data_IF_801215717672
#
_entry.id   IF_801215717672
#
_cell.length_a   1.000
_cell.length_b   1.000
_cell.length_c   1.000
_cell.angle_alpha   90.00
_cell.angle_beta   90.00
_cell.angle_gamma   90.00
#
_symmetry.space_group_name_H-M   'P 1'
#
loop_
_entity.id
_entity.type
_entity.pdbx_description
1 polymer ?
#
# COMPACT_ATOMS: atom_id res chain seq x y z
N UNK A 1 19.94 -9.96 10.55
CA UNK A 1 19.67 -9.16 9.82
C UNK A 1 18.36 -8.79 10.51
N UNK A 2 17.73 -7.17 10.06
CA UNK A 2 16.86 -6.91 10.68
C UNK A 2 16.12 -6.08 9.95
N UNK A 3 14.63 -6.05 9.85
CA UNK A 3 13.77 -4.69 9.29
C UNK A 3 13.44 -4.15 10.42
N UNK A 4 12.78 -3.09 10.10
CA UNK A 4 11.66 -1.76 10.26
C UNK A 4 10.42 -1.54 9.65
N UNK A 5 9.14 -2.37 10.56
CA UNK A 5 8.13 -1.73 10.20
C UNK A 5 7.25 -0.48 10.52
N UNK A 6 6.82 0.37 9.91
CA UNK A 6 6.17 0.91 10.18
C UNK A 6 4.60 1.16 10.03
N UNK A 7 3.83 1.21 11.20
CA UNK A 7 2.22 0.68 10.87
C UNK A 7 1.75 2.01 11.15
N UNK A 8 0.74 2.43 9.68
CA UNK A 8 -0.33 3.36 9.74
C UNK A 8 -1.41 3.11 9.51
N UNK A 9 -1.71 3.02 10.47
CA UNK A 9 -3.42 2.27 10.12
C UNK A 9 -4.60 3.53 9.78
N UNK A 10 -4.26 4.62 9.09
CA UNK A 10 -5.10 5.31 8.39
C UNK A 10 -5.39 5.46 7.26
N UNK A 11 -6.88 5.63 6.66
CA UNK A 11 -7.31 6.02 5.67
C UNK A 11 -8.38 7.33 5.24
N UNK A 12 -8.24 7.32 4.08
CA UNK A 12 -9.12 8.95 3.85
C UNK A 12 -10.66 7.85 3.78
N UNK A 13 -10.44 7.09 2.94
CA UNK A 13 -11.73 6.07 2.78
C UNK A 13 -11.85 4.43 3.05
N UNK A 14 -12.33 4.04 3.64
CA UNK A 14 -12.48 2.62 3.73
C UNK A 14 -13.05 1.98 2.69
N UNK A 15 -12.30 0.29 1.92
CA UNK A 15 -12.47 -0.40 0.88
C UNK A 15 -13.21 -1.06 1.47
N UNK A 16 -14.05 -1.57 0.43
CA UNK A 16 -15.04 -2.34 0.61
C UNK A 16 -14.59 -3.85 1.50
N UNK A 17 -14.30 -4.02 0.54
CA UNK A 17 -13.21 -5.45 0.44
C UNK A 17 -11.75 -5.71 2.17
N UNK A 18 -11.50 -4.72 2.50
CA UNK A 18 -10.28 -4.30 3.50
C UNK A 18 -10.90 -4.65 5.14
N UNK A 19 -9.88 -5.79 5.16
CA UNK A 19 -9.87 -6.27 6.82
C UNK A 19 -9.04 -5.55 8.18
N UNK A 20 -8.13 -5.25 7.23
CA UNK A 20 -6.80 -4.88 8.21
C UNK A 20 -7.43 -3.82 9.51
N UNK A 21 -6.75 -3.90 10.25
CA UNK A 21 -6.87 -3.08 11.37
C UNK A 21 -6.74 -0.96 10.46
N UNK A 22 -7.54 -0.42 10.61
CA UNK A 22 -7.54 0.79 10.36
C UNK A 22 -8.72 1.96 10.44
N UNK A 23 -8.29 3.20 10.94
CA UNK A 23 -9.62 4.56 11.08
C UNK A 23 -9.40 5.46 10.15
N UNK A 24 -10.40 6.05 9.87
CA UNK A 24 -10.57 7.05 9.03
C UNK A 24 -10.60 8.58 10.08
N UNK A 25 -10.16 8.12 10.93
CA UNK A 25 -9.98 9.33 12.04
C UNK A 25 -8.61 10.16 11.67
N UNK A 26 -8.42 10.58 10.77
CA UNK A 26 -7.33 11.70 10.61
C UNK A 26 -6.49 12.42 11.51
N UNK A 27 -6.93 12.96 12.45
CA UNK A 27 -7.00 13.83 13.87
C UNK A 27 -5.70 13.31 14.31
N UNK A 28 -5.75 11.78 14.65
CA UNK A 28 -4.78 11.17 15.70
C UNK A 28 -3.28 10.86 15.17
N UNK A 29 -3.51 11.60 14.08
CA UNK A 29 -2.25 11.10 13.10
C UNK A 29 -0.87 11.73 13.40
N UNK A 30 -0.94 12.59 14.27
CA UNK A 30 0.35 13.90 15.24
C UNK A 30 0.24 12.68 16.46
N UNK A 31 -0.23 12.26 17.11
CA UNK A 31 -0.49 11.30 18.03
C UNK A 31 0.37 9.95 17.97
N UNK A 32 -0.24 9.39 16.87
CA UNK A 32 0.51 8.26 16.92
C UNK A 32 1.89 8.62 16.12
N UNK A 33 2.47 9.25 15.49
CA UNK A 33 3.96 9.42 15.29
C UNK A 33 4.58 9.81 16.08
N UNK A 34 3.82 10.61 17.33
CA UNK A 34 4.28 11.06 18.27
C UNK A 34 4.50 9.33 19.40
N UNK A 35 4.02 9.01 19.24
CA UNK A 35 4.02 7.27 19.92
C UNK A 35 4.85 6.19 19.22
N UNK A 36 4.91 6.77 17.68
CA UNK A 36 5.84 6.00 17.01
C UNK A 36 7.53 6.16 17.54
N UNK A 37 7.84 7.52 17.76
CA UNK A 37 9.05 7.96 18.05
C UNK A 37 9.38 7.55 19.68
N UNK A 38 8.09 7.41 20.14
CA UNK A 38 8.75 6.94 21.56
C UNK A 38 8.76 5.37 21.59
N UNK A 39 7.79 4.67 20.92
CA UNK A 39 8.19 3.19 20.75
C UNK A 39 9.79 2.87 20.31
N UNK A 40 10.22 3.56 19.12
CA UNK A 40 11.61 3.65 18.66
C UNK A 40 12.19 4.01 20.09
N UNK A 41 12.50 4.62 20.81
CA UNK A 41 13.38 4.92 21.98
C UNK A 41 13.22 3.38 22.94
N UNK A 42 12.26 2.67 23.10
CA UNK A 42 11.53 2.22 24.19
C UNK A 42 12.38 0.47 23.50
N UNK A 43 12.27 0.55 22.20
CA UNK A 43 13.14 -0.68 21.53
C UNK A 43 14.39 -0.64 20.91
N UNK A 44 15.09 0.20 21.22
CA UNK A 44 16.68 0.96 21.34
C UNK A 44 17.38 -0.70 21.16
N UNK A 45 17.02 -1.44 22.02
CA UNK A 45 17.86 -3.08 22.30
C UNK A 45 17.22 -3.71 21.92
N UNK A 46 15.90 -3.97 20.85
CA UNK A 46 15.21 -5.18 20.17
C UNK A 46 16.14 -5.76 19.14
N UNK A 47 16.62 -5.11 17.66
CA UNK A 47 17.58 -5.76 16.75
C UNK A 47 18.71 -6.47 17.68
N UNK A 48 19.03 -6.55 18.82
CA UNK A 48 20.33 -7.24 19.52
C UNK A 48 21.94 -7.07 18.61
N UNK A 49 21.45 -5.70 18.54
CA UNK A 49 23.19 -5.52 17.55
C UNK A 49 22.65 -5.67 16.01
N UNK A 50 22.15 -6.54 15.62
CA UNK A 50 22.04 -6.94 14.22
C UNK A 50 21.61 -5.37 13.31
N UNK A 51 22.23 -5.18 12.26
CA UNK A 51 21.75 -4.10 11.07
C UNK A 51 20.78 -4.40 10.35
N UNK A 52 19.97 -3.22 10.54
CA UNK A 52 18.55 -2.81 9.73
C UNK A 52 19.04 -2.75 8.21
N UNK A 53 18.63 -3.88 7.26
CA UNK A 53 18.85 -3.85 5.74
C UNK A 53 17.70 -3.10 5.13
N UNK A 54 16.30 -3.05 6.07
CA UNK A 54 15.19 -2.57 5.20
C UNK A 54 14.42 -2.20 5.74
N UNK A 55 13.52 -1.22 5.52
CA UNK A 55 12.56 -0.27 6.20
C UNK A 55 11.03 -0.24 5.91
N UNK A 56 9.80 -0.51 6.16
CA UNK A 56 8.70 -0.37 5.04
C UNK A 56 7.64 0.60 6.30
N UNK A 57 6.56 1.17 5.74
CA UNK A 57 5.56 2.05 6.18
C UNK A 57 4.72 1.07 5.17
N UNK A 58 3.97 0.87 5.82
CA UNK A 58 2.93 -0.30 5.57
C UNK A 58 1.21 0.15 6.30
N UNK A 59 0.55 -0.75 6.18
CA UNK A 59 -1.20 -0.69 7.22
C UNK A 59 -1.71 -0.22 6.45
N UNK A 60 -2.61 0.84 6.78
CA UNK A 60 -3.61 1.03 6.36
C UNK A 60 -3.03 2.41 4.80
N UNK A 61 -2.65 3.78 5.21
CA UNK A 61 -2.64 4.37 4.19
C UNK A 61 -1.18 5.00 4.09
N UNK A 62 -0.19 4.95 4.27
CA UNK A 62 1.10 5.41 4.90
C UNK A 62 1.59 6.80 4.08
N UNK A 63 1.07 6.83 2.57
CA UNK A 63 0.84 8.59 1.69
C UNK A 63 0.36 9.09 2.20
N UNK A 64 -0.45 9.18 3.75
CA UNK A 64 -1.32 9.62 4.11
C UNK A 64 -0.05 10.85 5.33
N UNK A 65 1.21 10.03 5.52
CA UNK A 65 2.29 11.02 6.13
C UNK A 65 2.63 11.92 5.30
N UNK A 66 3.66 13.32 6.15
CA UNK A 66 4.24 14.10 5.04
C UNK A 66 5.28 13.62 4.89
N UNK A 67 5.97 13.75 3.87
CA UNK A 67 7.49 13.27 3.51
C UNK A 67 8.44 14.27 5.05
N UNK A 68 8.05 14.82 5.71
CA UNK A 68 8.66 15.47 6.83
C UNK A 68 8.79 14.59 7.90
N UNK A 69 7.39 13.98 7.74
CA UNK A 69 7.05 12.71 9.67
C UNK A 69 7.71 11.54 8.97
N UNK A 70 7.61 11.27 8.11
CA UNK A 70 8.32 9.99 7.38
C UNK A 70 9.91 10.27 7.52
N UNK A 71 10.66 11.54 7.37
CA UNK A 71 12.31 11.75 7.06
C UNK A 71 12.49 11.47 8.56
N UNK A 72 11.80 12.37 9.69
CA UNK A 72 11.87 12.02 10.88
C UNK A 72 11.85 10.92 11.54
N UNK A 73 11.05 9.87 11.30
CA UNK A 73 10.97 8.73 12.01
C UNK A 73 12.13 7.79 11.20
N UNK A 74 12.45 8.07 10.19
CA UNK A 74 13.89 7.32 9.14
C UNK A 74 15.19 7.59 9.97
N UNK A 75 15.10 9.00 10.13
CA UNK A 75 15.87 9.96 11.00
C UNK A 75 16.57 9.68 12.11
N UNK A 76 14.91 9.41 13.05
CA UNK A 76 15.12 8.79 14.56
C UNK A 76 15.67 7.46 14.64
N UNK A 77 15.12 6.40 13.49
CA UNK A 77 15.53 5.12 13.48
C UNK A 77 17.17 4.98 13.13
N UNK A 78 17.71 5.46 12.03
CA UNK A 78 19.03 5.65 12.12
C UNK A 78 20.06 6.32 13.26
N UNK A 79 19.54 7.08 14.36
CA UNK A 79 20.06 7.35 15.66
C UNK A 79 20.20 6.43 16.30
N UNK A 80 19.05 5.35 16.72
CA UNK A 80 19.29 4.43 17.24
C UNK A 80 19.69 3.11 17.21
N UNK A 81 19.72 2.35 15.51
CA UNK A 81 20.04 1.53 14.75
C UNK A 81 20.72 1.63 13.80
N UNK A 82 21.76 0.54 13.49
CA UNK A 82 22.92 0.58 12.56
C UNK A 82 21.91 0.37 11.61
N UNK A 83 21.27 1.96 10.80
CA UNK A 83 20.81 1.52 9.38
C UNK A 83 22.19 1.68 8.06
N UNK A 84 23.42 1.87 8.04
CA UNK A 84 24.31 2.05 7.57
C UNK A 84 24.32 0.97 6.32
N UNK A 85 23.71 -0.19 6.23
CA UNK A 85 23.68 -1.31 5.21
C UNK A 85 22.03 -1.43 4.84
N UNK A 86 21.11 -0.31 4.81
CA UNK A 86 19.90 -0.43 4.94
C UNK A 86 19.57 -0.15 3.22
N UNK A 87 19.59 -1.16 2.26
CA UNK A 87 19.41 -1.68 1.34
C UNK A 87 17.98 -0.92 0.04
N UNK A 88 16.73 -0.95 1.33
CA UNK A 88 15.19 -0.69 1.04
C UNK A 88 14.60 -0.36 1.72
N UNK A 89 13.90 1.12 1.22
CA UNK A 89 12.78 1.77 2.05
C UNK A 89 11.68 1.95 1.74
N UNK A 90 10.78 1.16 1.28
CA UNK A 90 9.29 1.31 1.14
C UNK A 90 8.89 1.92 1.33
N UNK A 91 7.77 2.75 0.80
CA UNK A 91 6.33 3.23 1.31
C UNK A 91 5.21 2.81 0.45
N UNK A 92 4.31 2.38 1.18
CA UNK A 92 2.77 1.80 0.89
C UNK A 92 1.72 2.94 0.10
N UNK A 93 1.07 3.35 -1.12
CA UNK A 93 0.32 4.54 -1.51
C UNK A 93 -0.37 3.97 -2.07
N UNK A 94 -1.56 4.92 -2.13
CA UNK A 94 -2.92 5.19 -2.87
C UNK A 94 -2.28 5.81 -4.48
N UNK A 95 -2.84 5.80 -5.32
CA UNK A 95 -2.45 6.13 -6.92
C UNK A 95 -3.33 7.88 -6.39
N UNK A 96 -4.08 8.11 -6.02
CA UNK A 96 -4.69 9.47 -5.53
C UNK A 96 -3.90 10.15 -4.21
N UNK A 97 -2.57 9.63 -4.01
CA UNK A 97 -1.93 10.73 -3.04
C UNK A 97 -1.12 11.21 -3.67
N UNK A 98 -0.78 10.51 -5.39
CA UNK A 98 0.81 10.77 -5.37
C UNK A 98 1.03 11.96 -6.72
N UNK A 99 1.03 12.90 -6.38
CA UNK A 99 1.34 14.00 -6.72
C UNK A 99 3.02 13.98 -7.13
N UNK A 100 3.32 14.80 -7.93
CA UNK A 100 4.69 15.18 -8.46
C UNK A 100 5.61 16.19 -7.30
N UNK A 101 4.83 16.68 -6.68
CA UNK A 101 5.43 17.50 -5.16
C UNK A 101 5.94 16.12 -3.75
N UNK A 102 4.53 15.86 -3.76
CA UNK A 102 4.70 14.53 -2.35
C UNK A 102 6.17 13.47 -3.31
N UNK A 103 6.12 13.04 -4.36
CA UNK A 103 6.83 12.39 -4.71
C UNK A 103 8.18 12.77 -4.55
N UNK A 104 8.77 14.08 -5.22
CA UNK A 104 9.69 14.68 -4.84
C UNK A 104 10.29 14.85 -3.47
N UNK A 105 9.09 14.82 -2.43
CA UNK A 105 9.15 14.89 -0.78
C UNK A 105 9.57 13.42 -0.43
N UNK A 106 8.87 12.58 -1.25
CA UNK A 106 9.38 10.85 -0.38
C UNK A 106 10.94 10.65 -0.76
N UNK A 107 11.13 10.96 -2.31
CA UNK A 107 13.00 11.20 -2.39
C UNK A 107 13.40 11.68 -1.47
N UNK A 108 13.72 12.94 -1.00
CA UNK A 108 14.39 13.93 -0.55
C UNK A 108 13.90 12.54 1.12
N UNK A 109 13.08 12.26 1.86
CA UNK A 109 12.68 11.97 2.75
C UNK A 109 13.46 10.24 2.46
N UNK A 110 14.13 9.96 1.87
CA UNK A 110 14.84 8.48 1.31
C UNK A 110 13.67 7.23 1.54
N UNK A 111 12.67 7.37 0.89
CA UNK A 111 12.20 6.17 0.29
C UNK A 111 12.39 6.37 -1.09
N UNK A 112 12.35 4.83 -1.54
CA UNK A 112 13.98 4.76 -2.79
C UNK A 112 12.24 3.21 -3.59
N UNK A 113 11.67 2.94 -3.16
CA UNK A 113 10.29 1.49 -3.22
C UNK A 113 9.23 2.20 -3.13
N UNK A 114 8.24 2.58 -4.05
CA UNK A 114 7.15 2.01 -4.03
C UNK A 114 6.11 1.27 -3.93
N UNK A 115 5.24 0.62 -3.16
CA UNK A 115 3.89 -0.29 -3.40
C UNK A 115 2.45 0.52 -3.56
N UNK A 116 2.26 0.55 -5.03
CA UNK A 116 1.08 1.39 -5.36
C UNK A 116 0.27 0.75 -5.65
N UNK A 117 -1.06 0.30 -4.53
CA UNK A 117 -2.37 -0.09 -4.22
C UNK A 117 -3.58 0.41 -5.05
N UNK A 118 -3.19 0.06 -6.53
CA UNK A 118 -3.87 0.06 -8.02
C UNK A 118 -5.46 -1.03 -7.37
N UNK A 119 -5.12 -1.98 -7.35
CA UNK A 119 -6.31 -2.90 -7.03
C UNK A 119 -6.45 -3.62 -8.46
N UNK A 120 -6.68 -2.72 -9.41
CA UNK A 120 -7.13 -2.86 -10.60
C UNK A 120 -7.62 -1.73 -11.49
N UNK A 121 -7.51 -2.11 -13.08
CA UNK A 121 -7.23 -1.12 -14.06
C UNK A 121 -9.01 -1.10 -14.86
N UNK A 122 -10.15 -1.61 -13.79
CA UNK A 122 -11.63 -1.86 -14.75
C UNK A 122 -12.13 -0.68 -13.47
N UNK A 123 -12.50 0.42 -14.45
CA UNK A 123 -13.22 1.70 -13.07
C UNK A 123 -14.44 0.90 -12.67
N UNK A 124 -15.06 0.29 -12.81
CA UNK A 124 -15.74 -0.56 -12.72
C UNK A 124 -16.33 -1.89 -11.18
N UNK A 125 -15.03 -2.18 -11.08
CA UNK A 125 -14.41 -3.25 -10.25
C UNK A 125 -14.08 -2.00 -9.31
N UNK A 126 -13.23 -0.79 -9.28
CA UNK A 126 -12.69 0.17 -8.21
C UNK A 126 -13.60 0.82 -7.83
N UNK A 127 -14.63 1.14 -8.25
CA UNK A 127 -16.03 1.45 -7.57
C UNK A 127 -16.57 0.50 -6.83
N UNK A 128 -17.21 -0.92 -7.11
CA UNK A 128 -17.48 -1.56 -6.21
C UNK A 128 -16.15 -2.02 -5.09
N UNK A 129 -15.29 -1.98 -5.09
CA UNK A 129 -14.05 -1.90 -4.09
C UNK A 129 -14.03 -0.95 -2.88
N UNK A 130 -15.09 0.26 -3.38
CA UNK A 130 -14.91 1.48 -2.98
C UNK A 130 -13.34 2.09 -3.10
N UNK A 131 -13.01 2.31 -4.02
CA UNK A 131 -11.34 2.94 -4.11
C UNK A 131 -11.74 4.41 -4.67
N UNK A 132 -10.98 5.18 -4.78
CA UNK A 132 -11.05 6.71 -4.77
C UNK A 132 -10.18 6.94 -5.94
N UNK A 133 -9.56 6.09 -6.42
CA UNK A 133 -9.22 6.75 -8.01
C UNK A 133 -9.74 6.01 -9.25
N UNK A 134 -9.94 6.33 -10.26
CA UNK A 134 -9.47 5.55 -11.70
C UNK A 134 -8.77 4.81 -12.47
N UNK A 135 -8.88 3.38 -13.01
CA UNK A 135 -7.74 3.13 -13.75
C UNK A 135 -6.52 4.28 -14.43
N UNK A 136 -7.25 5.40 -14.75
CA UNK A 136 -6.20 6.25 -15.78
C UNK A 136 -5.54 7.17 -14.67
N UNK A 137 -5.79 7.46 -13.84
CA UNK A 137 -5.50 7.95 -12.46
C UNK A 137 -4.46 6.96 -11.63
N UNK A 138 -4.63 5.76 -11.71
CA UNK A 138 -4.15 4.54 -11.34
C UNK A 138 -2.71 4.82 -12.30
N UNK A 139 -2.94 4.66 -14.02
CA UNK A 139 -1.82 4.66 -14.64
C UNK A 139 -1.01 6.03 -14.69
N UNK A 140 -1.65 7.19 -13.89
CA UNK A 140 -0.61 8.38 -14.93
C UNK A 140 0.23 8.39 -13.02
N UNK A 141 -0.45 7.89 -11.50
CA UNK A 141 0.45 8.26 -10.99
C UNK A 141 1.61 7.12 -10.86
N UNK A 142 1.57 5.89 -11.35
CA UNK A 142 2.76 5.25 -11.78
C UNK A 142 3.82 5.96 -12.67
N UNK A 143 3.34 6.18 -13.92
CA UNK A 143 4.21 7.43 -14.79
C UNK A 143 4.52 8.33 -13.83
N UNK A 144 3.83 9.26 -12.97
CA UNK A 144 4.49 10.19 -12.17
C UNK A 144 5.59 10.34 -11.67
N UNK A 145 5.36 8.60 -10.81
CA UNK A 145 6.56 7.82 -10.02
C UNK A 145 7.15 7.81 -10.17
N UNK A 146 7.74 7.35 -11.72
CA UNK A 146 9.04 7.24 -12.40
C UNK A 146 9.54 8.37 -13.53
N UNK A 147 8.92 9.38 -13.23
CA UNK A 147 9.27 10.71 -14.09
C UNK A 147 9.76 11.47 -12.76
N UNK A 148 9.48 11.05 -11.22
CA UNK A 148 10.19 11.67 -10.19
C UNK A 148 11.46 10.93 -10.21
N UNK A 149 11.35 9.87 -10.34
CA UNK A 149 13.10 8.85 -9.97
C UNK A 149 12.74 7.64 -9.51
N UNK A 150 11.58 7.18 -9.34
CA UNK A 150 11.26 5.77 -8.85
C UNK A 150 12.07 4.73 -9.50
N UNK A 151 12.50 4.04 -9.50
CA UNK A 151 13.12 2.78 -10.46
C UNK A 151 12.75 1.45 -10.12
N UNK A 152 12.16 1.23 -8.38
CA UNK A 152 11.62 0.35 -7.80
C UNK A 152 9.93 0.94 -7.41
N UNK A 153 9.01 0.19 -8.08
CA UNK A 153 7.87 0.07 -7.83
C UNK A 153 6.91 -0.89 -8.19
N UNK A 154 6.46 -1.12 -7.23
CA UNK A 154 5.26 -2.42 -7.32
C UNK A 154 3.65 -1.95 -7.31
N UNK A 155 3.19 -2.82 -8.04
CA UNK A 155 1.63 -2.80 -8.56
C UNK A 155 0.39 -3.69 -7.60
N UNK A 156 -0.36 -3.54 -7.09
CA UNK A 156 -0.19 -4.33 -6.31
C UNK A 156 -2.33 -4.45 -6.71
N UNK A 157 -2.70 -5.62 -6.87
CA UNK A 157 -3.59 -6.05 -8.08
C UNK A 157 -4.73 -6.89 -7.06
N UNK A 158 -5.94 -7.26 -7.27
CA UNK A 158 -6.71 -7.95 -6.60
C UNK A 158 -7.66 -8.17 -7.56
N UNK A 159 -7.56 -10.03 -7.52
CA UNK A 159 -8.48 -10.71 -8.43
C UNK A 159 -9.30 -11.82 -7.78
N UNK A 160 -10.51 -12.44 -8.71
CA UNK A 160 -11.46 -13.11 -7.75
C UNK A 160 -12.15 -12.10 -7.05
N UNK A 161 -12.80 -10.81 -7.78
CA UNK A 161 -13.57 -10.03 -7.36
C UNK A 161 -14.99 -10.25 -7.96
N UNK A 162 -15.94 -10.79 -6.81
CA UNK A 162 -17.21 -10.99 -7.43
C UNK A 162 -17.78 -9.92 -8.58
N UNK A 163 -18.43 -10.67 -9.78
CA UNK A 163 -18.38 -9.87 -11.28
C UNK A 163 -17.48 -9.47 -12.21
N UNK A 164 -16.51 -9.81 -11.18
CA UNK A 164 -15.32 -9.50 -12.51
C UNK A 164 -14.25 -10.36 -12.49
N UNK A 165 -14.56 -11.71 -13.25
CA UNK A 165 -13.53 -12.63 -13.57
C UNK A 165 -13.03 -12.68 -14.70
N UNK A 166 -11.75 -13.90 -14.76
CA UNK A 166 -11.49 -13.80 -16.14
C UNK A 166 -10.24 -13.15 -16.88
N UNK A 167 -11.36 -12.33 -17.95
CA UNK A 167 -10.61 -11.02 -18.51
C UNK A 167 -10.04 -9.95 -18.04
N UNK A 168 -10.68 -9.46 -16.65
CA UNK A 168 -10.60 -8.40 -15.64
C UNK A 168 -8.84 -8.21 -15.24
N UNK A 169 -8.60 -9.30 -14.94
CA UNK A 169 -7.51 -9.60 -14.55
C UNK A 169 -6.08 -9.14 -15.44
N UNK A 170 -6.77 -10.03 -16.52
CA UNK A 170 -5.92 -10.14 -17.59
C UNK A 170 -5.63 -8.70 -18.38
N UNK A 171 -6.28 -8.07 -18.29
CA UNK A 171 -6.33 -6.83 -19.04
C UNK A 171 -5.66 -5.59 -17.54
N UNK A 172 -6.02 -6.21 -16.38
CA UNK A 172 -5.18 -5.32 -15.40
C UNK A 172 -3.50 -5.59 -15.52
N UNK A 173 -3.18 -7.07 -15.54
CA UNK A 173 -1.44 -7.32 -15.69
C UNK A 173 -1.43 -6.81 -16.84
N UNK A 174 -1.44 -6.77 -18.00
CA UNK A 174 -1.61 -5.99 -19.12
C UNK A 174 -1.06 -4.60 -19.35
N UNK A 175 -2.50 -4.16 -18.36
CA UNK A 175 -1.99 -2.71 -18.54
C UNK A 175 -0.47 -2.21 -17.16
N UNK A 176 -0.36 -2.93 -16.12
CA UNK A 176 0.54 -2.96 -15.49
C UNK A 176 2.16 -3.52 -15.87
N UNK A 177 2.22 -4.45 -17.15
CA UNK A 177 3.13 -4.80 -17.98
C UNK A 177 3.49 -3.17 -18.95
N UNK A 178 3.03 -3.20 -19.75
CA UNK A 178 2.78 -1.71 -20.22
C UNK A 178 3.30 -0.71 -19.40
N UNK A 179 3.23 -0.66 -18.06
CA UNK A 179 4.02 0.59 -17.85
C UNK A 179 5.40 0.26 -17.31
N UNK A 180 5.56 -0.93 -17.42
CA UNK A 180 6.97 -1.51 -16.79
C UNK A 180 7.20 -1.07 -15.55
N UNK A 181 6.14 -1.72 -14.90
CA UNK A 181 6.85 -1.60 -13.21
C UNK A 181 7.89 -2.71 -13.06
N UNK A 182 8.23 -3.26 -11.68
CA UNK A 182 9.43 -3.81 -11.66
C UNK A 182 9.12 -5.26 -11.40
N UNK A 183 7.90 -4.96 -10.44
CA UNK A 183 7.21 -5.92 -9.36
C UNK A 183 5.11 -6.07 -9.79
N UNK A 184 4.75 -7.04 -9.84
CA UNK A 184 3.04 -6.96 -9.07
C UNK A 184 2.93 -8.15 -8.42
N UNK A 185 2.21 -7.46 -7.68
CA UNK A 185 1.49 -8.21 -6.24
C UNK A 185 0.06 -8.85 -6.88
N UNK A 186 -0.16 -9.67 -6.72
CA UNK A 186 -1.55 -9.84 -7.60
C UNK A 186 -2.38 -11.06 -6.69
N UNK A 187 -3.16 -10.40 -6.02
CA UNK A 187 -3.66 -11.33 -4.48
C UNK A 187 -5.34 -11.60 -4.75
N UNK A 188 -5.55 -13.06 -4.78
CA UNK A 188 -6.75 -13.02 -4.53
C UNK A 188 -7.33 -13.00 -3.25
N UNK A 189 -8.65 -12.18 -3.61
CA UNK A 189 -10.12 -11.66 -2.91
C UNK A 189 -10.89 -12.80 -1.75
N UNK A 190 -9.95 -12.38 -0.72
CA UNK A 190 -10.42 -13.23 0.31
C UNK A 190 -11.79 -12.22 1.03
N UNK A 191 -13.48 -12.80 1.29
CA UNK A 191 -14.46 -12.11 1.54
C UNK A 191 -14.81 -12.22 3.24
N UNK A 192 -14.41 -11.22 4.16
CA UNK A 192 -13.77 -11.39 5.26
C UNK A 192 -15.16 -10.66 5.66
N UNK A 193 -15.90 -11.17 7.05
CA UNK A 193 -17.43 -11.04 7.78
C UNK A 193 -17.23 -9.71 8.37
N UNK A 194 -16.55 -9.03 8.07
CA UNK A 194 -16.42 -7.69 9.24
C UNK A 194 -16.36 -6.36 8.01
N UNK A 195 -16.11 -7.29 6.85
CA UNK A 195 -16.21 -5.84 6.17
C UNK A 195 -17.59 -5.67 4.77
N UNK A 196 -17.40 -4.76 4.04
CA UNK A 196 -18.65 -4.46 3.55
C UNK A 196 -18.92 -5.32 2.72
N UNK A 197 -18.43 -6.21 2.08
CA UNK A 197 -18.03 -7.57 1.18
C UNK A 197 -18.79 -8.27 1.78
N UNK A 198 -17.98 -8.50 3.34
CA UNK A 198 -18.81 -9.80 3.83
C UNK A 198 -20.46 -9.46 4.15
N UNK A 199 -20.85 -8.58 4.40
CA UNK A 199 -22.01 -8.03 5.17
C UNK A 199 -23.06 -8.12 3.63
N UNK A 200 -22.77 -7.89 2.65
CA UNK A 200 -22.90 -8.12 1.11
C UNK A 200 -23.32 -9.26 0.99
N UNK A 201 -22.34 -10.12 1.28
CA UNK A 201 -22.09 -11.53 1.01
C UNK A 201 -23.98 -12.18 2.02
N UNK A 202 -23.64 -11.71 3.13
CA UNK A 202 -24.11 -12.36 3.90
C UNK A 202 -26.08 -12.19 3.93
N UNK A 203 -25.82 -11.22 2.83
CA UNK A 203 -27.27 -10.49 2.60
C UNK A 203 -27.80 -11.48 1.18
N UNK A 204 -26.77 -12.06 0.48
CA UNK A 204 -26.98 -12.72 -0.96
C UNK A 204 -26.83 -11.88 -1.65
N UNK A 205 -26.58 -10.50 -1.45
CA UNK A 205 -26.31 -9.50 -2.30
C UNK A 205 -25.24 -9.60 -3.85
N UNK A 206 -24.07 -10.74 -3.43
CA UNK A 206 -23.56 -11.19 -4.44
C UNK A 206 -22.88 -12.83 -3.93
N UNK A 207 -22.44 -13.59 -4.43
CA UNK A 207 -21.71 -14.64 -3.90
C UNK A 207 -20.35 -14.88 -4.46
N UNK A 208 -19.35 -15.60 -3.68
CA UNK A 208 -17.63 -15.47 -4.20
C UNK A 208 -17.63 -15.97 -5.02
N UNK A 209 -16.68 -15.67 -6.09
CA UNK A 209 -16.20 -16.22 -7.43
C UNK A 209 -16.16 -17.77 -6.87
N UNK A 210 -16.57 -18.48 -8.16
CA UNK A 210 -16.54 -19.68 -8.15
C UNK A 210 -15.00 -20.59 -8.34
N UNK A 211 -14.80 -21.71 -7.64
CA UNK A 211 -13.10 -22.08 -6.94
C UNK A 211 -12.84 -22.42 -8.66
N UNK A 212 -13.56 -22.85 -9.61
CA UNK A 212 -12.71 -23.32 -11.07
C UNK A 212 -12.73 -21.81 -11.59
N UNK A 213 -12.99 -21.04 -11.44
CA UNK A 213 -12.99 -19.75 -11.76
C UNK A 213 -11.75 -19.20 -11.41
N UNK A 214 -11.47 -18.92 -10.11
CA UNK A 214 -10.52 -18.56 -9.52
C UNK A 214 -9.40 -19.13 -9.51
N UNK A 215 -9.19 -20.55 -9.64
CA UNK A 215 -7.66 -21.70 -10.20
C UNK A 215 -7.64 -20.61 -11.96
N UNK A 216 -8.76 -20.26 -12.68
CA UNK A 216 -7.87 -20.07 -14.06
C UNK A 216 -7.60 -18.83 -14.09
N UNK A 217 -7.81 -17.78 -12.99
CA UNK A 217 -7.66 -16.60 -13.02
C UNK A 217 -5.73 -16.28 -12.82
N UNK A 218 -5.71 -17.53 -11.92
CA UNK A 218 -4.41 -17.34 -10.75
C UNK A 218 -3.48 -18.45 -12.01
#
# INVERSE_FOLDING_TARGET
>A
MAGLYFHIPFCKRVCAYCDFYKSADLRRMDDLLAAMHRELDDRRGYPGGEAVTTRYFGGGTPSLCTPEAIRGLLDHAAQLFDCSGAEETTLEANPDDLTAEYLGGLLEAGIDRLSIGVQSFDDDCLKLMNRRHTAAQAAEAVRAAQRAGFGNITVDLIFGVPGFGGDTLRRSLDAALSLGVQHISAYHLTIEKNTAFGRRLERGQFSEVDEQVSEREY
#
